data_IF_369223741017
#
_entry.id   IF_369223741017
#
_cell.length_a   1.000
_cell.length_b   1.000
_cell.length_c   1.000
_cell.angle_alpha   90.00
_cell.angle_beta   90.00
_cell.angle_gamma   90.00
#
_symmetry.space_group_name_H-M   'P 1'
#
loop_
_entity.id
_entity.type
_entity.pdbx_description
1 polymer ?
#
# COMPACT_ATOMS: atom_id res chain seq x y z
N UNK A 1 -26.69 52.19 15.67
CA UNK A 1 -25.40 51.52 16.32
C UNK A 1 -25.67 49.85 16.26
N UNK A 2 -26.30 48.95 14.85
CA UNK A 2 -26.38 47.46 15.05
C UNK A 2 -25.68 47.05 15.37
N UNK A 3 -25.67 46.17 16.91
CA UNK A 3 -24.63 45.17 17.23
C UNK A 3 -24.36 43.93 16.25
N UNK A 4 -23.21 43.41 15.23
CA UNK A 4 -23.58 42.47 14.57
C UNK A 4 -23.26 41.45 15.65
N UNK A 5 -23.98 40.74 16.40
CA UNK A 5 -23.93 39.46 16.90
C UNK A 5 -23.11 38.39 16.40
N UNK A 6 -21.94 38.43 16.94
CA UNK A 6 -20.77 37.07 16.67
C UNK A 6 -21.12 36.17 17.38
N UNK A 7 -21.54 34.96 16.27
CA UNK A 7 -22.24 33.83 16.50
C UNK A 7 -20.40 33.33 16.62
N UNK A 8 -20.11 33.08 18.07
CA UNK A 8 -19.17 31.88 18.49
C UNK A 8 -19.60 30.44 18.30
N UNK A 9 -19.26 30.20 17.64
CA UNK A 9 -19.69 28.35 17.59
C UNK A 9 -18.73 27.78 19.03
N UNK A 10 -19.55 27.76 19.99
CA UNK A 10 -19.04 27.12 21.37
C UNK A 10 -19.59 25.36 20.85
N UNK A 11 -18.33 24.56 20.30
CA UNK A 11 -18.24 23.62 20.31
C UNK A 11 -18.65 22.70 21.29
N UNK A 12 -19.42 21.91 21.68
CA UNK A 12 -19.46 21.31 23.45
C UNK A 12 -18.30 20.37 23.27
N UNK A 13 -17.95 20.55 24.58
CA UNK A 13 -17.18 19.33 24.76
C UNK A 13 -16.25 17.72 24.03
N UNK A 14 -17.50 17.40 23.90
CA UNK A 14 -18.17 15.99 23.42
C UNK A 14 -17.51 16.13 21.71
N UNK A 15 -18.17 17.48 21.21
CA UNK A 15 -17.38 17.70 19.47
C UNK A 15 -15.98 17.82 19.49
N UNK A 16 -15.37 18.50 20.39
CA UNK A 16 -14.04 18.94 20.50
C UNK A 16 -13.17 17.76 20.08
N UNK A 17 -13.65 16.56 21.11
CA UNK A 17 -12.94 15.57 21.61
C UNK A 17 -13.03 14.58 20.07
N UNK A 18 -14.27 14.16 19.58
CA UNK A 18 -13.64 13.89 17.98
C UNK A 18 -13.13 14.58 17.01
N UNK A 19 -13.03 16.09 16.91
CA UNK A 19 -12.16 16.28 16.18
C UNK A 19 -10.89 16.23 16.42
N UNK A 20 -10.18 16.28 18.06
CA UNK A 20 -9.14 15.73 18.21
C UNK A 20 -8.76 14.13 17.87
N UNK A 21 -9.30 13.27 18.46
CA UNK A 21 -9.54 11.92 17.85
C UNK A 21 -9.42 11.82 16.52
N UNK A 22 -10.01 12.06 15.53
CA UNK A 22 -9.92 12.16 14.02
C UNK A 22 -8.40 12.87 13.57
N UNK A 23 -7.82 13.74 14.58
CA UNK A 23 -6.82 14.51 14.02
C UNK A 23 -5.59 13.33 14.34
N UNK A 24 -5.77 12.84 15.46
CA UNK A 24 -4.96 11.55 15.80
C UNK A 24 -4.96 10.65 14.93
N UNK A 25 -6.24 10.23 14.40
CA UNK A 25 -6.67 8.99 13.31
C UNK A 25 -5.25 8.87 11.83
N UNK A 26 -5.81 10.33 11.61
CA UNK A 26 -5.34 10.96 10.26
C UNK A 26 -3.96 11.06 10.08
N UNK A 27 -3.31 11.91 11.45
CA UNK A 27 -1.68 11.59 11.65
C UNK A 27 -1.15 10.12 11.52
N UNK A 28 -2.06 9.14 11.92
CA UNK A 28 -1.73 7.74 12.14
C UNK A 28 -1.50 7.33 11.26
N UNK A 29 -2.44 7.10 10.08
CA UNK A 29 -2.84 6.67 8.85
C UNK A 29 -1.52 7.50 8.27
N UNK A 30 -1.51 9.25 8.06
CA UNK A 30 -0.44 8.92 7.00
C UNK A 30 0.91 8.35 7.80
N UNK A 31 1.59 8.46 8.96
CA UNK A 31 2.68 7.24 9.05
C UNK A 31 2.16 6.17 8.86
N UNK A 32 1.28 5.47 8.97
CA UNK A 32 1.58 4.03 8.40
C UNK A 32 1.83 3.47 6.86
N UNK A 33 1.02 4.75 6.47
CA UNK A 33 1.20 4.94 4.52
C UNK A 33 2.17 5.36 4.81
N UNK A 34 3.08 5.94 5.31
CA UNK A 34 4.56 6.36 4.60
C UNK A 34 5.70 5.26 5.27
N UNK A 35 5.39 4.20 6.72
CA UNK A 35 6.64 3.61 6.78
C UNK A 35 6.06 1.73 6.17
N UNK A 36 5.05 1.69 5.50
CA UNK A 36 4.62 -0.06 5.44
C UNK A 36 4.80 0.52 3.87
N UNK A 37 4.19 1.70 2.82
CA UNK A 37 4.08 2.23 1.58
C UNK A 37 5.49 2.01 1.06
N UNK A 38 6.28 3.26 1.59
CA UNK A 38 7.52 3.35 1.49
C UNK A 38 8.79 2.04 1.23
N UNK A 39 8.89 1.70 3.00
CA UNK A 39 9.69 0.75 3.33
C UNK A 39 9.34 -0.80 2.40
N UNK A 40 8.53 -1.11 1.87
CA UNK A 40 7.76 -2.19 1.20
C UNK A 40 8.38 -2.02 -1.01
N UNK A 41 8.40 -0.57 -0.96
CA UNK A 41 8.72 -0.41 -2.18
C UNK A 41 10.08 -0.15 -2.54
N UNK A 42 10.81 0.62 -1.15
CA UNK A 42 12.49 0.52 -1.59
C UNK A 42 12.41 -1.37 -1.55
N UNK A 43 11.93 -2.09 -0.49
CA UNK A 43 12.39 -3.60 -0.31
C UNK A 43 12.21 -4.38 -2.27
N UNK A 44 10.83 -4.05 -2.40
CA UNK A 44 10.63 -4.33 -3.94
C UNK A 44 12.00 -4.21 -4.67
N UNK A 45 12.48 -2.91 -5.07
CA UNK A 45 13.30 -2.62 -5.65
C UNK A 45 14.56 -2.89 -5.57
N UNK A 46 15.29 -3.47 -4.47
CA UNK A 46 16.42 -4.55 -4.49
C UNK A 46 16.25 -5.82 -4.52
N UNK A 47 14.87 -6.58 -4.23
CA UNK A 47 14.37 -8.03 -5.06
C UNK A 47 14.57 -7.77 -5.97
N UNK A 48 14.14 -6.73 -7.14
CA UNK A 48 14.58 -6.73 -8.46
C UNK A 48 16.12 -6.76 -8.76
N UNK A 49 16.68 -5.98 -8.15
CA UNK A 49 18.31 -6.05 -8.72
C UNK A 49 18.58 -7.05 -8.12
N UNK A 50 18.09 -8.22 -7.26
CA UNK A 50 18.60 -8.85 -7.23
C UNK A 50 17.90 -10.48 -7.59
N UNK A 51 16.95 -10.00 -9.17
CA UNK A 51 16.63 -10.94 -10.07
C UNK A 51 15.53 -12.35 -9.20
N UNK A 52 15.24 -11.74 -8.56
CA UNK A 52 14.50 -12.87 -7.66
C UNK A 52 13.27 -13.64 -8.49
N UNK A 53 12.58 -15.26 -7.81
CA UNK A 53 11.94 -15.93 -8.97
C UNK A 53 10.40 -14.82 -8.98
N UNK A 54 10.33 -14.22 -7.76
CA UNK A 54 8.87 -13.73 -7.64
C UNK A 54 9.05 -12.48 -6.94
N UNK A 55 8.04 -11.73 -7.38
CA UNK A 55 8.18 -10.06 -6.99
C UNK A 55 7.15 -9.33 -6.59
N UNK A 56 6.90 -8.58 -5.64
CA UNK A 56 5.79 -7.85 -5.35
C UNK A 56 5.85 -6.39 -6.09
N UNK A 57 4.62 -6.58 -6.69
CA UNK A 57 4.88 -5.02 -7.60
C UNK A 57 3.35 -4.60 -7.01
N UNK A 58 3.65 -2.98 -6.22
CA UNK A 58 2.10 -2.35 -6.23
C UNK A 58 2.60 -1.36 -7.11
N UNK A 59 1.57 -1.39 -7.76
CA UNK A 59 1.14 0.35 -8.44
C UNK A 59 0.35 1.46 -7.51
N UNK A 60 0.10 1.14 -6.01
CA UNK A 60 -0.39 1.62 -5.02
C UNK A 60 0.35 2.64 -4.32
N UNK A 61 1.94 1.78 -3.94
CA UNK A 61 3.05 2.31 -3.19
C UNK A 61 3.23 3.87 -3.14
N UNK A 62 3.86 4.03 -4.58
CA UNK A 62 3.76 5.54 -4.88
C UNK A 62 3.05 6.36 -5.02
N UNK A 63 1.39 5.87 -5.12
CA UNK A 63 0.30 7.35 -4.93
C UNK A 63 -0.26 7.25 -3.28
N UNK A 64 -0.17 6.63 -3.12
CA UNK A 64 -0.27 6.26 -1.18
C UNK A 64 0.55 7.06 -0.67
N UNK A 65 2.13 7.11 -1.01
CA UNK A 65 3.17 7.69 -0.02
C UNK A 65 3.10 9.73 -1.03
N UNK A 66 2.54 10.16 -2.22
CA UNK A 66 2.28 11.26 -2.37
C UNK A 66 0.72 11.57 -1.96
N UNK A 67 0.36 11.09 -1.78
CA UNK A 67 -1.71 11.21 -0.72
C UNK A 67 -1.05 11.82 0.78
N UNK A 68 0.27 10.82 1.42
CA UNK A 68 0.36 10.91 2.87
C UNK A 68 -0.08 12.48 3.72
N UNK A 69 0.72 13.76 2.58
CA UNK A 69 0.63 14.80 3.00
C UNK A 69 -0.51 15.25 3.33
N UNK A 70 -1.59 14.75 2.71
CA UNK A 70 -3.29 15.13 2.54
C UNK A 70 -3.68 15.01 3.86
N UNK A 71 -3.73 13.74 4.75
CA UNK A 71 -3.84 13.23 5.95
C UNK A 71 -3.40 14.15 6.90
N UNK A 72 -2.12 15.05 6.46
CA UNK A 72 -1.48 15.72 7.85
C UNK A 72 -2.63 17.34 7.53
N UNK A 73 -2.27 17.37 6.45
CA UNK A 73 -3.10 19.11 6.14
C UNK A 73 -4.66 18.56 6.61
N UNK A 74 -5.36 17.66 6.12
CA UNK A 74 -6.64 17.56 7.07
C UNK A 74 -6.49 17.62 8.38
N UNK A 75 -5.65 17.39 9.08
CA UNK A 75 -5.76 16.83 10.62
C UNK A 75 -5.18 18.37 10.67
N UNK A 76 -3.84 19.72 10.15
CA UNK A 76 -4.44 20.55 10.07
C UNK A 76 -5.54 21.46 10.29
N UNK A 77 -6.43 21.01 8.93
CA UNK A 77 -7.75 21.82 9.20
C UNK A 77 -8.47 21.43 10.23
N UNK A 78 -8.66 20.25 10.91
CA UNK A 78 -9.54 20.01 12.16
C UNK A 78 -8.76 20.97 13.24
N UNK A 79 -7.77 20.90 13.29
CA UNK A 79 -6.60 21.83 14.20
C UNK A 79 -7.48 23.36 14.21
N UNK A 80 -7.39 23.70 12.66
CA UNK A 80 -7.84 25.31 12.47
C UNK A 80 -9.05 25.41 13.16
N UNK A 81 -10.34 24.49 12.66
CA UNK A 81 -11.49 24.44 13.20
C UNK A 81 -11.65 24.69 14.42
N UNK A 82 -11.12 23.76 15.15
CA UNK A 82 -11.10 23.39 16.84
C UNK A 82 -10.89 24.96 17.35
N UNK A 83 -9.75 25.97 16.71
CA UNK A 83 -9.50 27.43 17.37
C UNK A 83 -10.42 27.90 16.78
N UNK A 84 -11.21 27.34 16.14
CA UNK A 84 -12.73 29.09 15.54
C UNK A 84 -11.56 30.00 13.98
N UNK A 85 -10.51 28.88 13.66
CA UNK A 85 -10.21 29.78 12.10
C UNK A 85 -10.63 29.26 10.99
N UNK A 86 -11.67 28.05 11.08
CA UNK A 86 -12.38 27.96 9.58
C UNK A 86 -12.76 28.82 8.37
N UNK A 87 -12.94 29.84 8.96
CA UNK A 87 -13.48 30.68 7.52
C UNK A 87 -12.12 31.71 7.61
N UNK A 88 -10.62 31.33 7.92
CA UNK A 88 -9.52 31.99 7.09
C UNK A 88 -9.05 31.91 5.77
N UNK A 89 -8.46 32.65 5.41
CA UNK A 89 -7.87 32.58 4.12
C UNK A 89 -6.74 30.96 4.02
N UNK A 90 -6.27 31.01 4.90
CA UNK A 90 -5.37 29.85 5.43
C UNK A 90 -5.62 28.54 5.52
N UNK A 91 -7.02 28.61 6.04
CA UNK A 91 -7.67 26.84 5.99
C UNK A 91 -8.44 26.66 4.77
N UNK A 92 -8.78 28.18 3.71
CA UNK A 92 -9.14 27.33 2.21
C UNK A 92 -8.18 27.30 1.35
N UNK A 93 -7.11 27.97 1.93
CA UNK A 93 -5.82 27.38 0.56
C UNK A 93 -4.93 26.46 1.34
N UNK A 94 -5.37 25.78 2.55
CA UNK A 94 -4.67 24.48 2.97
C UNK A 94 -5.24 23.08 2.40
N UNK A 95 -6.85 23.29 2.78
CA UNK A 95 -7.90 22.80 2.15
C UNK A 95 -7.67 22.23 0.14
N UNK A 96 -7.32 23.31 -0.05
CA UNK A 96 -7.26 23.74 -1.94
C UNK A 96 -5.77 22.45 -1.69
N UNK A 97 -4.81 22.49 -1.15
CA UNK A 97 -3.81 21.85 -1.28
C UNK A 97 -3.75 20.87 -1.20
N UNK A 98 -4.74 20.03 -0.06
CA UNK A 98 -5.24 18.82 0.35
C UNK A 98 -5.81 18.15 -0.81
N UNK A 99 -6.88 18.80 -1.61
CA UNK A 99 -7.58 18.10 -2.70
C UNK A 99 -6.45 18.23 -3.85
N UNK A 100 -5.92 19.50 -4.34
CA UNK A 100 -4.86 19.28 -5.26
C UNK A 100 -3.81 18.09 -4.88
N UNK A 101 -3.19 17.59 -4.17
CA UNK A 101 -2.32 16.90 -3.82
C UNK A 101 -3.15 15.28 -3.97
N UNK A 102 -4.41 15.33 -3.71
CA UNK A 102 -5.20 14.31 -3.87
C UNK A 102 -5.08 14.08 -5.10
N UNK A 103 -5.93 14.78 -5.52
CA UNK A 103 -5.78 14.61 -7.35
C UNK A 103 -4.79 14.25 -7.89
N UNK A 104 -3.58 14.95 -7.90
CA UNK A 104 -2.36 14.35 -8.46
C UNK A 104 -1.58 13.16 -7.89
N UNK A 105 -2.00 12.95 -6.96
CA UNK A 105 -1.64 11.17 -6.38
C UNK A 105 -2.85 10.15 -7.54
N UNK A 106 -4.26 10.56 -7.37
CA UNK A 106 -4.85 9.97 -8.65
C UNK A 106 -4.51 10.12 -10.06
N UNK A 107 -3.97 10.81 -10.17
CA UNK A 107 -3.71 11.25 -11.79
C UNK A 107 -2.43 10.44 -11.89
N UNK A 108 -1.54 10.19 -10.73
CA UNK A 108 -0.26 9.50 -10.98
C UNK A 108 -0.31 7.88 -11.09
N UNK A 109 -1.48 7.10 -10.62
CA UNK A 109 -1.30 5.76 -10.78
C UNK A 109 -1.86 6.03 -11.92
N UNK A 110 -2.35 6.02 -13.18
CA UNK A 110 -2.78 5.66 -14.19
C UNK A 110 -1.16 4.91 -14.92
N UNK A 111 -0.28 6.00 -15.37
CA UNK A 111 0.53 5.90 -16.01
C UNK A 111 1.43 5.26 -14.91
N UNK A 112 2.07 5.46 -13.57
CA UNK A 112 2.36 4.00 -12.27
C UNK A 112 2.47 2.74 -13.09
N UNK A 113 0.91 2.32 -13.28
CA UNK A 113 0.41 1.09 -12.98
C UNK A 113 0.88 0.76 -14.52
N UNK A 114 1.38 0.83 -15.55
CA UNK A 114 1.56 0.85 -16.78
C UNK A 114 3.11 0.87 -16.62
N UNK A 115 3.78 1.85 -16.21
CA UNK A 115 5.49 1.49 -15.95
C UNK A 115 5.69 0.64 -15.16
N UNK A 116 5.17 0.55 -14.45
CA UNK A 116 5.62 -0.69 -13.39
C UNK A 116 5.61 -1.99 -14.44
N UNK A 117 4.50 -2.33 -14.67
CA UNK A 117 4.08 -3.40 -15.71
C UNK A 117 4.97 -3.76 -17.01
N UNK A 118 4.85 -2.79 -17.55
CA UNK A 118 6.30 -2.58 -19.10
C UNK A 118 7.50 -2.89 -18.37
N UNK A 119 8.17 -2.59 -17.88
CA UNK A 119 9.54 -2.71 -16.63
C UNK A 119 9.48 -3.73 -16.60
N UNK A 120 8.34 -4.54 -15.99
CA UNK A 120 8.29 -5.95 -15.40
C UNK A 120 8.28 -7.24 -16.57
N UNK A 121 7.74 -6.80 -18.00
CA UNK A 121 7.97 -7.59 -19.09
C UNK A 121 9.16 -7.36 -19.65
N UNK A 122 9.98 -6.26 -19.45
CA UNK A 122 11.34 -6.06 -20.20
C UNK A 122 12.13 -7.15 -19.81
N UNK A 123 12.04 -6.98 -18.53
CA UNK A 123 13.45 -7.34 -17.64
C UNK A 123 12.44 -9.57 -17.33
N UNK A 124 11.49 -9.65 -18.50
CA UNK A 124 11.14 -10.87 -18.61
C UNK A 124 10.28 -11.50 -17.57
N UNK A 125 9.54 -10.74 -17.27
CA UNK A 125 8.65 -11.04 -15.47
C UNK A 125 7.02 -11.30 -16.08
N UNK A 126 6.52 -12.44 -15.88
CA UNK A 126 5.14 -12.71 -16.00
C UNK A 126 4.26 -12.46 -14.99
N UNK A 127 3.12 -12.27 -15.03
CA UNK A 127 2.20 -12.04 -13.92
C UNK A 127 1.72 -13.61 -13.42
N UNK A 128 1.44 -13.40 -12.40
CA UNK A 128 0.97 -15.02 -11.82
C UNK A 128 -0.58 -14.48 -11.09
N UNK A 129 -1.15 -15.16 -11.73
CA UNK A 129 -2.37 -14.81 -10.67
C UNK A 129 -2.58 -15.66 -9.45
N UNK A 130 -1.83 -17.06 -9.61
CA UNK A 130 -2.08 -17.95 -8.24
C UNK A 130 -1.58 -17.29 -7.16
N UNK A 131 -0.17 -16.83 -7.07
CA UNK A 131 0.15 -15.84 -6.30
C UNK A 131 -0.28 -14.69 -5.83
N UNK A 132 -1.46 -14.15 -6.87
CA UNK A 132 -1.65 -12.50 -6.73
C UNK A 132 -3.02 -12.98 -5.59
N UNK A 133 -2.87 -12.15 -4.48
CA UNK A 133 -3.89 -11.81 -3.60
C UNK A 133 -5.05 -11.08 -4.64
N UNK A 134 -6.64 -11.87 -4.15
CA UNK A 134 -7.94 -11.52 -4.96
C UNK A 134 -8.17 -10.08 -4.21
N UNK A 135 -7.73 -9.33 -3.25
CA UNK A 135 -7.74 -8.61 -2.24
C UNK A 135 -7.62 -7.32 -2.77
N UNK A 136 -8.36 -6.15 -3.13
CA UNK A 136 -8.20 -4.86 -3.77
C UNK A 136 -7.07 -4.12 -3.18
N UNK A 137 -6.02 -3.47 -3.78
CA UNK A 137 -4.91 -3.01 -2.83
C UNK A 137 -3.72 -3.69 -2.79
N UNK A 138 -3.99 -4.87 -3.01
CA UNK A 138 -3.06 -5.95 -2.68
C UNK A 138 -1.63 -5.31 -3.72
N UNK A 139 -0.55 -5.94 -3.41
CA UNK A 139 0.56 -6.05 -4.45
C UNK A 139 0.30 -7.39 -5.60
N UNK A 140 0.04 -7.25 -6.44
CA UNK A 140 0.24 -8.29 -7.23
C UNK A 140 1.94 -8.69 -7.50
N UNK A 141 1.65 -9.91 -7.96
CA UNK A 141 2.72 -11.15 -7.86
C UNK A 141 3.32 -11.14 -9.64
N UNK A 142 4.46 -10.95 -9.52
CA UNK A 142 5.35 -10.93 -10.74
C UNK A 142 6.17 -12.24 -10.54
N UNK A 143 6.18 -13.29 -11.72
CA UNK A 143 7.39 -14.36 -11.42
C UNK A 143 8.56 -14.34 -12.99
N UNK A 144 9.85 -14.60 -12.19
CA UNK A 144 10.74 -14.52 -13.06
C UNK A 144 10.26 -15.38 -14.75
N UNK A 145 9.61 -16.05 -14.81
CA UNK A 145 9.36 -17.07 -15.93
C UNK A 145 7.80 -17.61 -15.60
N UNK A 146 6.72 -17.90 -16.57
CA UNK A 146 5.79 -18.61 -16.38
C UNK A 146 5.45 -19.78 -16.05
N UNK A 147 6.72 -20.82 -16.14
CA UNK A 147 6.86 -21.77 -15.32
C UNK A 147 7.08 -21.95 -13.72
N UNK A 148 7.66 -21.12 -13.17
CA UNK A 148 7.66 -20.51 -12.10
C UNK A 148 5.87 -20.03 -11.21
N UNK A 149 4.87 -19.66 -11.81
CA UNK A 149 3.98 -19.97 -12.04
C UNK A 149 3.23 -21.12 -11.58
N UNK A 150 3.04 -21.51 -10.16
CA UNK A 150 2.35 -23.09 -9.91
C UNK A 150 0.89 -22.90 -9.77
N UNK A 151 -0.24 -23.37 -10.72
CA UNK A 151 -1.32 -23.37 -10.69
C UNK A 151 -2.11 -23.58 -9.09
N UNK A 152 -3.19 -23.40 -8.37
CA UNK A 152 -4.10 -23.60 -7.80
C UNK A 152 -3.22 -23.87 -6.02
N UNK A 153 -2.08 -23.05 -6.13
CA UNK A 153 -1.39 -22.76 -4.91
C UNK A 153 -1.90 -21.52 -3.53
N UNK A 154 -3.60 -21.27 -3.96
CA UNK A 154 -3.96 -19.98 -3.52
C UNK A 154 -4.21 -19.96 -2.21
N UNK A 155 -4.14 -21.14 -1.78
CA UNK A 155 -4.18 -21.84 -0.13
C UNK A 155 -2.91 -21.39 0.47
N UNK A 156 -1.84 -21.68 -0.07
CA UNK A 156 -0.43 -21.81 0.38
C UNK A 156 0.43 -20.75 -0.12
N UNK A 157 -0.48 -19.43 -0.29
CA UNK A 157 0.26 -18.61 -1.33
C UNK A 157 1.64 -18.09 -0.34
N UNK A 158 0.99 -17.47 0.64
CA UNK A 158 2.13 -17.13 1.40
C UNK A 158 3.06 -17.83 2.40
N UNK A 159 3.04 -19.11 2.66
CA UNK A 159 4.17 -19.81 3.18
C UNK A 159 4.92 -19.49 1.62
N UNK A 160 4.68 -20.13 0.76
CA UNK A 160 5.22 -20.55 -0.85
C UNK A 160 6.08 -18.57 -0.51
N UNK A 161 5.00 -17.72 -0.75
CA UNK A 161 5.93 -16.48 -1.29
C UNK A 161 6.92 -16.32 -0.19
N UNK A 162 6.77 -16.61 0.95
CA UNK A 162 7.66 -15.94 2.07
C UNK A 162 8.98 -17.35 1.78
N UNK A 163 9.03 -18.49 1.77
CA UNK A 163 9.99 -19.46 1.12
C UNK A 163 10.56 -19.06 -0.34
N UNK A 164 9.77 -18.62 -1.24
CA UNK A 164 10.65 -18.07 -2.31
C UNK A 164 11.74 -16.85 -2.04
N UNK A 165 10.89 -15.80 -1.04
CA UNK A 165 11.26 -14.75 -0.64
C UNK A 165 12.77 -14.59 0.14
N UNK A 166 12.83 -15.88 0.59
CA UNK A 166 13.96 -16.06 1.69
C UNK A 166 14.94 -17.34 1.11
N UNK A 167 14.88 -17.17 -0.17
CA UNK A 167 16.25 -18.10 -1.08
C UNK A 167 17.20 -16.98 -1.17
N UNK A 168 18.25 -17.97 -1.07
CA UNK A 168 19.52 -16.67 -1.41
C UNK A 168 19.72 -16.54 -3.13
N UNK A 169 20.43 -15.32 -2.84
CA UNK A 169 20.81 -14.88 -4.43
C UNK A 169 19.28 -14.64 -5.29
N UNK A 170 18.36 -14.67 -4.96
CA UNK A 170 16.89 -14.45 -4.71
C UNK A 170 16.64 -15.73 -5.87
N UNK A 171 16.95 -16.94 -5.41
CA UNK A 171 16.69 -18.11 -6.16
C UNK A 171 17.15 -18.37 -7.16
N UNK A 172 18.17 -17.66 -8.18
CA UNK A 172 18.62 -18.28 -8.99
C UNK A 172 18.73 -19.28 -9.75
N UNK A 173 19.92 -20.30 -8.65
CA UNK A 173 19.62 -21.68 -9.01
C UNK A 173 18.64 -23.22 -8.90
N UNK A 174 17.51 -22.07 -8.14
CA UNK A 174 15.94 -22.57 -8.19
C UNK A 174 15.31 -23.04 -9.40
N UNK A 175 15.03 -24.42 -10.02
CA UNK A 175 14.37 -24.34 -10.66
C UNK A 175 12.77 -24.93 -10.94
N UNK A 176 12.23 -24.54 -12.06
CA UNK A 176 10.42 -24.41 -11.77
C UNK A 176 9.76 -25.66 -11.22
N UNK A 177 10.53 -26.73 -11.46
CA UNK A 177 10.42 -28.03 -11.05
C UNK A 177 10.37 -27.83 -9.58
N UNK A 178 12.17 -27.68 -9.24
CA UNK A 178 11.81 -27.33 -7.57
C UNK A 178 11.01 -26.29 -6.83
N UNK A 179 10.47 -25.33 -7.30
CA UNK A 179 9.14 -24.48 -7.07
C UNK A 179 7.87 -25.57 -7.05
N UNK A 180 7.82 -26.07 -7.78
CA UNK A 180 6.69 -26.92 -7.78
C UNK A 180 6.30 -27.78 -7.08
N UNK A 181 8.02 -28.91 -6.83
CA UNK A 181 7.61 -30.07 -5.75
C UNK A 181 7.64 -29.66 -4.55
N UNK A 182 8.16 -28.18 -4.23
CA UNK A 182 7.98 -27.48 -2.83
C UNK A 182 6.18 -27.22 -2.51
N UNK A 183 5.91 -26.50 -3.70
CA UNK A 183 4.41 -25.97 -3.54
C UNK A 183 3.80 -27.51 -3.43
N UNK A 184 3.82 -28.38 -4.25
CA UNK A 184 3.26 -29.98 -4.00
C UNK A 184 3.46 -30.31 -2.52
N UNK A 185 4.27 -30.40 -1.68
CA UNK A 185 4.64 -30.64 -0.53
C UNK A 185 3.85 -30.14 0.50
N UNK A 186 3.83 -28.26 0.02
CA UNK A 186 3.19 -27.60 1.02
C UNK A 186 1.67 -27.51 1.09
N UNK A 187 1.40 -27.76 -0.14
CA UNK A 187 -0.74 -28.79 -0.30
C UNK A 187 -0.80 -29.91 -0.17
N UNK A 188 0.05 -30.91 0.14
CA UNK A 188 0.01 -32.32 1.10
C UNK A 188 -0.04 -31.82 2.59
N UNK A 189 0.72 -31.53 2.87
CA UNK A 189 1.04 -30.78 4.75
C UNK A 189 -0.50 -30.01 4.87
N UNK A 190 -0.37 -28.97 3.80
CA UNK A 190 -2.17 -28.53 4.24
C UNK A 190 -3.17 -29.18 4.26
N UNK A 191 -3.50 -30.20 3.32
CA UNK A 191 -4.50 -31.44 3.00
C UNK A 191 -4.38 -32.25 4.06
N UNK A 192 -3.31 -32.45 5.26
CA UNK A 192 -3.03 -33.58 6.07
C UNK A 192 -3.39 -32.81 7.38
N UNK A 193 -3.91 -31.38 7.27
CA UNK A 193 -4.58 -30.43 8.18
C UNK A 193 -3.36 -29.54 9.39
N UNK A 194 -1.53 -29.84 8.48
CA UNK A 194 -0.90 -29.50 9.23
C UNK A 194 -0.78 -28.06 8.93
N UNK A 195 -1.12 -27.17 9.98
CA UNK A 195 -1.14 -25.45 9.44
C UNK A 195 -0.01 -24.99 9.86
N UNK A 196 0.12 -24.10 8.79
CA UNK A 196 1.08 -23.80 8.87
C UNK A 196 1.05 -21.94 9.51
N UNK A 197 1.19 -22.15 10.71
CA UNK A 197 1.19 -21.43 11.48
C UNK A 197 2.43 -20.34 11.04
N UNK A 198 2.48 -19.33 11.25
CA UNK A 198 2.97 -17.62 11.70
C UNK A 198 2.15 -16.74 11.28
#
# INVERSE_FOLDING_TARGET
MSGSMQVVTSHSTSEKAKFIFLAIIMVAIAGVILMLGLGNFLNNFQLFEQYAIAVYASSWALPMAIASPVFILLAFCLVLRLVGKDKGRLYTNTFNLAVGIGVVAILVRLPMGYMIESRLKEEGYSYCFWYTSPANFRPQVWVRSPEYCIEQTGVIRRPLMDWLQALPDGGRDVTAQEVRAKAMEMLEAYEAGERFLD
#
